data_IF_008769181727
#
_entry.id   IF_008769181727
#
_cell.length_a   1.000
_cell.length_b   1.000
_cell.length_c   1.000
_cell.angle_alpha   90.00
_cell.angle_beta   90.00
_cell.angle_gamma   90.00
#
_symmetry.space_group_name_H-M   'P 1'
#
loop_
_entity.id
_entity.type
_entity.pdbx_description
1 polymer ?
#
# COMPACT_ATOMS: atom_id res chain seq x y z
N UNK A 1 9.63 -12.17 -17.15
CA UNK A 1 10.24 -12.98 -16.37
C UNK A 1 9.95 -14.48 -18.05
N UNK A 2 8.78 -15.01 -18.81
CA UNK A 2 8.61 -15.79 -19.48
C UNK A 2 9.95 -15.28 -20.52
N UNK A 3 10.01 -14.29 -21.12
CA UNK A 3 10.96 -13.97 -22.15
C UNK A 3 12.47 -13.53 -21.59
N UNK A 4 12.73 -14.06 -19.66
CA UNK A 4 13.89 -14.20 -19.24
C UNK A 4 14.19 -15.38 -19.37
N UNK A 5 13.20 -16.62 -19.30
CA UNK A 5 13.44 -18.16 -19.55
C UNK A 5 13.50 -18.46 -21.31
N UNK A 6 13.04 -18.21 -21.73
CA UNK A 6 13.08 -17.93 -22.96
C UNK A 6 14.43 -17.22 -23.90
N UNK A 7 14.72 -16.25 -23.70
CA UNK A 7 16.74 -15.72 -23.49
C UNK A 7 17.46 -17.06 -22.75
N UNK A 8 16.95 -17.52 -21.99
CA UNK A 8 18.02 -18.27 -21.26
C UNK A 8 18.13 -19.79 -22.23
N UNK A 9 16.76 -19.99 -22.41
CA UNK A 9 16.72 -21.48 -23.49
C UNK A 9 17.52 -21.08 -24.80
N UNK A 10 17.28 -19.99 -25.21
CA UNK A 10 18.21 -20.01 -26.67
C UNK A 10 19.77 -19.72 -26.58
N UNK A 11 20.50 -19.38 -25.05
CA UNK A 11 21.51 -18.92 -25.05
C UNK A 11 21.83 -20.69 -24.83
N UNK A 12 21.49 -21.80 -23.97
CA UNK A 12 21.27 -22.98 -23.95
C UNK A 12 20.99 -23.73 -24.87
N UNK A 13 20.40 -23.74 -25.82
CA UNK A 13 19.98 -25.06 -27.23
C UNK A 13 20.31 -24.04 -28.70
N UNK A 14 20.77 -22.90 -28.18
CA UNK A 14 20.98 -22.16 -29.48
C UNK A 14 20.12 -22.03 -31.01
N UNK A 15 18.60 -22.59 -31.01
CA UNK A 15 18.03 -22.61 -32.21
C UNK A 15 16.47 -22.25 -31.21
N UNK A 16 15.79 -21.08 -31.56
CA UNK A 16 14.43 -20.65 -31.28
C UNK A 16 13.65 -21.70 -32.35
N UNK A 17 14.12 -21.77 -33.61
CA UNK A 17 13.22 -22.44 -34.64
C UNK A 17 12.52 -24.35 -34.14
N UNK A 18 13.48 -24.43 -33.08
CA UNK A 18 12.53 -26.18 -32.97
C UNK A 18 11.62 -26.06 -32.58
N UNK A 19 10.77 -27.05 -33.36
CA UNK A 19 9.24 -27.10 -33.15
C UNK A 19 8.82 -27.50 -31.46
N UNK A 20 9.89 -27.84 -30.68
CA UNK A 20 9.62 -28.38 -29.38
C UNK A 20 10.38 -26.83 -28.69
N UNK A 21 10.77 -25.88 -28.97
CA UNK A 21 11.04 -24.93 -28.23
C UNK A 21 10.56 -24.51 -27.33
N UNK A 22 8.98 -24.20 -27.52
CA UNK A 22 7.44 -23.56 -26.56
C UNK A 22 7.16 -25.15 -25.92
N UNK A 23 7.31 -26.46 -25.50
CA UNK A 23 7.63 -27.36 -25.00
C UNK A 23 8.88 -27.26 -23.80
N UNK A 24 9.99 -27.01 -23.88
CA UNK A 24 11.20 -26.43 -23.81
C UNK A 24 10.94 -25.32 -22.21
N UNK A 25 10.11 -24.69 -23.13
CA UNK A 25 9.31 -22.67 -22.05
C UNK A 25 8.77 -23.61 -21.33
N UNK A 26 7.67 -24.40 -21.67
CA UNK A 26 6.79 -24.65 -20.59
C UNK A 26 7.15 -25.51 -19.53
N UNK A 27 7.66 -26.54 -19.76
CA UNK A 27 8.79 -27.36 -18.61
C UNK A 27 9.20 -26.40 -18.00
N UNK A 28 10.16 -25.21 -18.20
CA UNK A 28 11.09 -24.56 -17.47
C UNK A 28 9.88 -23.23 -16.30
N UNK A 29 8.88 -23.35 -17.06
CA UNK A 29 7.72 -22.30 -16.38
C UNK A 29 7.34 -23.25 -15.38
N UNK A 30 7.03 -24.42 -15.34
CA UNK A 30 6.79 -25.46 -14.68
C UNK A 30 7.78 -25.55 -13.27
N UNK A 31 8.71 -25.88 -13.54
CA UNK A 31 9.85 -25.84 -12.70
C UNK A 31 10.23 -25.14 -11.93
N UNK A 32 10.13 -23.87 -12.68
CA UNK A 32 10.78 -22.68 -12.07
C UNK A 32 9.01 -21.89 -10.58
N UNK A 33 8.44 -22.09 -11.12
CA UNK A 33 7.14 -22.15 -10.40
C UNK A 33 6.84 -22.60 -8.98
N UNK A 34 7.27 -24.29 -8.92
CA UNK A 34 7.06 -25.30 -8.84
C UNK A 34 8.59 -25.33 -7.68
N UNK A 35 9.43 -24.85 -8.16
CA UNK A 35 10.54 -24.54 -6.84
C UNK A 35 10.50 -23.10 -5.91
N UNK A 36 10.11 -22.09 -6.66
CA UNK A 36 10.08 -20.77 -5.99
C UNK A 36 8.80 -20.44 -5.29
N UNK A 37 8.13 -21.53 -5.05
CA UNK A 37 6.49 -21.55 -4.01
C UNK A 37 6.87 -22.85 -3.59
N UNK A 38 7.98 -23.50 -3.16
CA UNK A 38 8.08 -24.87 -2.50
C UNK A 38 7.33 -26.08 -2.52
N UNK A 39 6.67 -26.31 -3.99
CA UNK A 39 5.43 -26.59 -4.22
C UNK A 39 4.07 -26.57 -3.84
N UNK A 40 4.04 -25.22 -3.43
CA UNK A 40 2.81 -24.92 -2.52
C UNK A 40 1.67 -24.21 -3.65
N UNK A 41 2.57 -23.56 -4.80
CA UNK A 41 1.58 -22.97 -6.05
C UNK A 41 0.95 -24.16 -5.84
N UNK A 42 -0.79 -23.46 -6.35
CA UNK A 42 -1.86 -24.23 -6.49
C UNK A 42 -1.65 -24.53 -8.28
N UNK A 43 -2.09 -26.12 -8.37
CA UNK A 43 -1.88 -26.46 -9.75
C UNK A 43 -2.80 -25.90 -10.98
N UNK A 44 -3.84 -25.32 -10.88
CA UNK A 44 -4.76 -24.30 -11.33
C UNK A 44 -3.66 -23.10 -11.80
N UNK A 45 -3.40 -22.67 -11.27
CA UNK A 45 -2.45 -21.19 -11.43
C UNK A 45 -1.33 -21.30 -12.40
N UNK A 46 -0.51 -22.61 -11.95
CA UNK A 46 0.79 -23.09 -12.97
C UNK A 46 -0.26 -23.18 -14.24
N UNK A 47 -1.42 -24.35 -14.24
CA UNK A 47 -2.24 -24.76 -15.83
C UNK A 47 -2.42 -23.40 -16.48
N UNK A 48 -2.89 -22.42 -16.06
CA UNK A 48 -3.42 -21.11 -16.49
C UNK A 48 -2.44 -20.11 -16.95
N UNK A 49 -1.51 -20.14 -15.85
CA UNK A 49 0.07 -19.74 -16.85
C UNK A 49 0.38 -20.06 -17.92
N UNK A 50 0.80 -21.48 -18.01
CA UNK A 50 1.17 -22.25 -19.33
C UNK A 50 0.01 -22.37 -20.54
N UNK A 51 -1.46 -21.75 -20.07
CA UNK A 51 -2.13 -21.98 -21.11
C UNK A 51 -1.92 -20.66 -21.88
N UNK A 52 -2.25 -20.19 -21.11
CA UNK A 52 -1.84 -18.38 -21.56
C UNK A 52 -0.63 -18.02 -21.97
N UNK A 53 0.29 -18.86 -21.93
CA UNK A 53 1.52 -18.85 -22.68
C UNK A 53 1.36 -19.52 -24.28
N UNK A 54 0.38 -20.63 -24.34
CA UNK A 54 0.00 -21.19 -25.33
C UNK A 54 -0.73 -20.59 -26.26
N UNK A 55 -1.36 -19.65 -25.54
CA UNK A 55 -2.59 -19.40 -26.63
C UNK A 55 -2.24 -17.73 -26.94
N UNK A 56 -0.97 -17.16 -26.32
CA UNK A 56 -0.19 -16.22 -27.21
C UNK A 56 0.77 -16.91 -27.99
N UNK A 57 1.40 -17.49 -28.39
CA UNK A 57 2.54 -18.47 -29.25
C UNK A 57 1.01 -18.52 -30.61
N UNK A 58 -0.27 -19.13 -30.13
CA UNK A 58 -1.16 -19.13 -31.10
C UNK A 58 -1.72 -18.03 -31.77
N UNK A 59 -1.25 -16.64 -30.87
CA UNK A 59 -2.03 -15.76 -31.51
C UNK A 59 -3.58 -15.20 -30.92
N UNK A 60 -4.14 -16.31 -29.84
CA UNK A 60 -5.45 -16.46 -29.48
C UNK A 60 -5.25 -15.33 -28.10
N UNK A 61 -5.00 -13.79 -28.59
CA UNK A 61 -4.92 -12.90 -27.12
C UNK A 61 -6.42 -12.45 -26.69
N UNK A 62 -7.55 -12.42 -26.90
CA UNK A 62 -8.51 -12.55 -26.52
C UNK A 62 -9.18 -13.71 -25.05
N UNK A 63 -8.64 -14.76 -25.95
CA UNK A 63 -8.59 -16.01 -24.77
C UNK A 63 -7.65 -15.80 -23.83
N UNK A 64 -6.19 -15.64 -24.10
CA UNK A 64 -5.27 -15.20 -23.06
C UNK A 64 -5.70 -14.58 -22.09
N UNK A 65 -6.35 -13.07 -22.72
CA UNK A 65 -6.45 -12.42 -21.81
C UNK A 65 -7.75 -12.21 -20.60
N UNK A 66 -8.60 -13.57 -21.36
CA UNK A 66 -9.73 -13.75 -20.34
C UNK A 66 -9.45 -14.96 -19.24
N UNK A 67 -8.19 -15.84 -19.42
CA UNK A 67 -7.72 -16.04 -18.73
C UNK A 67 -6.92 -15.57 -17.78
N UNK A 68 -6.11 -14.67 -17.94
CA UNK A 68 -5.77 -13.59 -17.30
C UNK A 68 -6.58 -12.72 -16.45
N UNK A 69 -7.87 -11.92 -16.64
CA UNK A 69 -8.88 -11.48 -16.11
C UNK A 69 -8.98 -12.58 -14.94
N UNK A 70 -9.81 -13.58 -15.22
CA UNK A 70 -9.96 -14.76 -14.20
C UNK A 70 -8.63 -15.12 -13.05
N UNK A 71 -7.33 -14.88 -13.75
CA UNK A 71 -6.28 -15.30 -12.98
C UNK A 71 -6.15 -13.68 -11.56
N UNK A 72 -6.81 -12.90 -12.48
CA UNK A 72 -7.25 -11.82 -11.52
C UNK A 72 -7.89 -11.29 -10.75
N UNK A 73 -8.86 -12.86 -10.63
CA UNK A 73 -9.97 -12.19 -9.80
C UNK A 73 -11.05 -11.99 -10.21
N UNK A 74 -11.15 -12.00 -11.42
CA UNK A 74 -12.33 -11.28 -12.39
C UNK A 74 -13.88 -12.79 -12.21
N UNK A 75 -14.71 -12.56 -11.55
CA UNK A 75 -15.63 -13.06 -11.56
C UNK A 75 -16.84 -13.49 -12.81
N UNK A 76 -16.60 -12.32 -13.58
CA UNK A 76 -17.22 -12.18 -15.09
C UNK A 76 -16.52 -13.16 -16.20
N UNK A 77 -16.22 -13.78 -15.99
CA UNK A 77 -14.76 -14.70 -16.63
C UNK A 77 -16.36 -15.92 -17.45
N UNK A 78 -16.36 -16.22 -18.49
CA UNK A 78 -16.75 -17.29 -19.73
C UNK A 78 -16.29 -18.45 -19.13
N UNK A 79 -17.20 -19.61 -18.84
CA UNK A 79 -16.97 -20.76 -18.39
C UNK A 79 -16.47 -21.54 -19.68
N UNK A 80 -16.46 -21.17 -21.06
CA UNK A 80 -15.65 -21.21 -22.17
C UNK A 80 -13.89 -20.75 -21.93
N UNK A 81 -14.04 -20.42 -21.36
CA UNK A 81 -12.62 -19.38 -21.06
C UNK A 81 -12.05 -20.09 -20.01
N UNK A 82 -12.97 -20.13 -19.22
CA UNK A 82 -12.19 -20.87 -17.93
C UNK A 82 -11.86 -22.78 -18.01
N UNK A 83 -12.33 -23.18 -19.02
CA UNK A 83 -12.39 -24.63 -19.51
C UNK A 83 -11.25 -25.11 -20.61
N UNK A 84 -10.52 -23.63 -21.23
CA UNK A 84 -9.50 -23.88 -22.04
C UNK A 84 -7.93 -23.98 -21.19
N UNK A 85 -8.07 -23.84 -19.84
CA UNK A 85 -7.41 -24.44 -18.92
C UNK A 85 -7.75 -25.21 -17.93
N UNK A 86 -9.00 -26.03 -18.29
CA UNK A 86 -9.13 -26.67 -17.63
C UNK A 86 -9.71 -26.47 -15.84
N UNK A 87 -9.61 -25.45 -15.75
CA UNK A 87 -10.34 -25.01 -14.15
C UNK A 87 -11.32 -24.77 -14.14
N UNK A 88 -11.66 -25.07 -12.77
CA UNK A 88 -13.12 -25.28 -12.14
C UNK A 88 -13.22 -24.53 -11.12
N UNK A 89 -14.72 -24.17 -11.11
CA UNK A 89 -14.99 -23.49 -9.68
C UNK A 89 -14.74 -21.89 -10.08
N UNK A 90 -14.99 -21.01 -9.52
CA UNK A 90 -14.70 -19.29 -8.76
C UNK A 90 -13.01 -19.57 -7.46
N UNK A 91 -12.67 -18.16 -8.13
CA UNK A 91 -11.72 -17.94 -7.03
C UNK A 91 -12.46 -17.67 -5.69
N UNK A 92 -12.04 -17.93 -4.81
CA UNK A 92 -12.51 -18.14 -3.22
C UNK A 92 -11.35 -17.14 -2.74
N UNK A 93 -11.67 -16.69 -1.44
CA UNK A 93 -10.60 -16.04 -0.96
C UNK A 93 -9.41 -16.59 -0.65
N UNK A 94 -9.71 -18.61 -0.18
CA UNK A 94 -9.09 -18.92 0.52
C UNK A 94 -7.76 -19.52 -0.59
N UNK A 95 -8.30 -19.53 -2.08
CA UNK A 95 -7.78 -19.71 -3.72
C UNK A 95 -6.48 -18.87 -3.83
N UNK A 96 -7.49 -17.59 -3.62
CA UNK A 96 -6.74 -16.22 -3.75
C UNK A 96 -4.96 -15.77 -3.28
N UNK A 97 -4.96 -16.21 -2.17
CA UNK A 97 -4.08 -16.59 -1.11
C UNK A 97 -2.89 -16.94 -1.70
N UNK A 98 -3.82 -18.46 -2.05
CA UNK A 98 -3.05 -19.99 -2.56
C UNK A 98 -1.61 -19.26 -4.22
N UNK A 99 -2.81 -18.42 -4.66
CA UNK A 99 -2.38 -17.65 -5.77
C UNK A 99 -1.06 -16.52 -5.46
N UNK A 100 -1.41 -15.96 -4.17
CA UNK A 100 -0.73 -14.72 -4.08
C UNK A 100 1.07 -15.45 -3.82
N UNK A 101 0.71 -16.83 -3.44
CA UNK A 101 2.30 -17.51 -3.32
C UNK A 101 2.96 -17.36 -4.90
N UNK A 102 2.36 -17.90 -5.92
CA UNK A 102 2.52 -17.84 -7.28
C UNK A 102 3.14 -16.32 -7.78
N UNK A 103 2.20 -15.52 -7.94
CA UNK A 103 2.52 -14.34 -8.06
C UNK A 103 4.04 -13.73 -7.46
N UNK A 104 3.81 -13.87 -5.96
CA UNK A 104 5.10 -13.52 -5.31
C UNK A 104 6.34 -14.26 -5.72
N UNK A 105 6.06 -15.76 -6.51
CA UNK A 105 7.48 -16.53 -7.31
C UNK A 105 7.35 -15.54 -9.02
N UNK A 106 6.42 -15.61 -9.63
CA UNK A 106 6.96 -14.55 -10.36
C UNK A 106 7.57 -13.50 -10.58
N UNK A 107 7.06 -12.54 -9.65
CA UNK A 107 7.61 -11.15 -9.35
C UNK A 107 8.93 -11.48 -8.94
N UNK A 108 9.65 -12.45 -7.91
CA UNK A 108 10.89 -12.11 -7.80
C UNK A 108 11.29 -13.27 -9.09
N UNK A 109 10.95 -13.65 -9.61
CA UNK A 109 11.59 -14.99 -11.41
C UNK A 109 11.87 -13.46 -12.11
N UNK A 110 10.80 -12.45 -12.19
CA UNK A 110 11.10 -11.57 -12.71
C UNK A 110 12.64 -10.34 -12.72
N UNK A 111 13.32 -10.82 -11.63
CA UNK A 111 14.11 -10.21 -11.24
C UNK A 111 14.09 -8.82 -10.30
N UNK A 112 12.62 -8.76 -9.21
CA UNK A 112 12.25 -8.32 -8.68
C UNK A 112 13.05 -8.48 -7.02
N UNK A 113 12.91 -7.74 -5.86
CA UNK A 113 13.65 -8.18 -4.48
C UNK A 113 12.38 -8.71 -3.97
N UNK A 114 11.04 -8.56 -4.28
CA UNK A 114 9.83 -8.76 -3.96
C UNK A 114 8.50 -8.46 -3.73
N UNK A 115 7.44 -8.27 -2.91
CA UNK A 115 6.12 -7.47 -3.26
C UNK A 115 6.00 -6.77 -2.12
N UNK A 116 5.50 -5.63 -2.29
CA UNK A 116 5.05 -4.57 -1.46
C UNK A 116 3.44 -4.71 -1.63
N UNK A 117 2.30 -5.21 -0.56
CA UNK A 117 1.19 -4.71 -0.47
C UNK A 117 0.73 -3.57 0.48
N UNK A 118 0.45 -2.95 -0.03
CA UNK A 118 -0.34 -1.74 0.77
C UNK A 118 -1.48 -1.44 1.36
N UNK A 119 -1.88 -1.65 2.47
CA UNK A 119 -3.59 -1.18 2.64
C UNK A 119 -3.56 0.10 3.88
N UNK A 120 -4.05 0.97 3.03
CA UNK A 120 -3.98 2.01 3.12
C UNK A 120 -5.03 2.84 4.02
N UNK A 121 -5.06 3.48 5.02
CA UNK A 121 -6.51 3.83 6.10
C UNK A 121 -7.09 2.50 6.70
N UNK A 122 -6.24 1.84 6.99
CA UNK A 122 -7.52 0.66 7.76
C UNK A 122 -8.48 1.01 8.37
N UNK A 123 -8.25 2.34 9.64
CA UNK A 123 -9.32 2.51 9.95
C UNK A 123 -10.60 2.64 9.14
N UNK A 124 -10.81 3.13 7.95
CA UNK A 124 -11.96 2.60 7.06
C UNK A 124 -12.65 1.39 7.45
N UNK A 125 -12.40 0.74 8.10
CA UNK A 125 -13.16 -0.83 8.62
C UNK A 125 -13.43 -0.50 9.23
N UNK A 126 -13.67 0.06 10.39
CA UNK A 126 -14.54 0.49 11.37
C UNK A 126 -15.89 1.20 10.78
N UNK A 127 -15.98 1.78 9.77
CA UNK A 127 -17.20 2.65 9.44
C UNK A 127 -17.97 1.01 8.80
N UNK A 128 -17.60 0.31 8.51
CA UNK A 128 -18.31 -1.23 7.90
C UNK A 128 -19.40 -1.34 8.61
N UNK A 129 -20.15 -1.98 8.00
CA UNK A 129 -21.41 -2.74 9.00
C UNK A 129 -20.82 -4.01 10.07
N UNK A 130 -21.11 -4.21 10.92
CA UNK A 130 -20.36 -4.62 12.28
C UNK A 130 -19.83 -6.28 11.50
N UNK A 131 -20.77 -7.18 10.35
CA UNK A 131 -19.91 -8.28 10.02
C UNK A 131 -19.52 -8.11 9.35
N UNK A 132 -19.25 -6.98 8.18
CA UNK A 132 -18.31 -6.79 7.35
C UNK A 132 -16.88 -6.52 8.07
N UNK A 133 -17.05 -5.75 9.24
CA UNK A 133 -16.02 -5.31 10.11
C UNK A 133 -15.33 -6.30 10.68
N UNK A 134 -15.96 -7.32 11.36
CA UNK A 134 -15.73 -8.36 11.92
C UNK A 134 -15.14 -9.56 11.01
N UNK A 135 -15.21 -9.41 9.63
CA UNK A 135 -14.56 -10.89 8.69
C UNK A 135 -13.06 -10.02 8.18
N UNK A 136 -13.71 -8.38 8.34
CA UNK A 136 -12.07 -7.95 7.86
C UNK A 136 -11.24 -8.19 8.31
N UNK A 137 -11.28 -7.63 10.08
CA UNK A 137 -10.29 -7.63 11.52
C UNK A 137 -9.84 -9.36 11.27
N UNK A 138 -11.06 -10.29 11.22
CA UNK A 138 -10.31 -11.53 10.82
C UNK A 138 -9.78 -11.82 9.56
N UNK A 139 -9.62 -11.31 9.25
CA UNK A 139 -8.83 -11.17 7.40
C UNK A 139 -7.53 -10.56 7.56
N UNK A 140 -7.54 -9.58 8.35
CA UNK A 140 -6.17 -9.20 9.09
C UNK A 140 -5.27 -9.95 10.02
N UNK A 141 -5.87 -10.82 10.70
CA UNK A 141 -5.44 -12.15 11.65
C UNK A 141 -4.85 -12.95 10.80
N UNK A 142 -5.74 -13.68 9.86
CA UNK A 142 -5.24 -14.53 9.05
C UNK A 142 -4.08 -13.99 8.63
N UNK A 143 -3.76 -12.91 7.79
CA UNK A 143 -2.92 -12.54 6.49
C UNK A 143 -1.77 -12.25 7.86
N UNK A 144 -1.52 -11.59 9.04
CA UNK A 144 -0.73 -12.04 10.26
C UNK A 144 -0.02 -13.19 10.69
N UNK A 145 -1.56 -14.43 11.02
CA UNK A 145 -0.62 -15.03 10.43
C UNK A 145 -0.14 -16.71 9.52
N UNK A 146 -0.20 -15.89 8.54
CA UNK A 146 0.01 -16.49 7.37
C UNK A 146 1.47 -15.66 6.77
N UNK A 147 1.66 -14.40 7.04
CA UNK A 147 2.69 -13.85 6.02
C UNK A 147 4.15 -14.18 6.64
N UNK A 148 4.41 -15.20 7.67
CA UNK A 148 5.80 -16.18 7.76
C UNK A 148 5.73 -17.14 6.61
N UNK A 149 5.03 -17.70 5.56
CA UNK A 149 4.98 -18.42 4.75
C UNK A 149 4.93 -17.71 3.35
N UNK A 150 5.09 -16.27 3.23
CA UNK A 150 5.38 -15.59 1.92
C UNK A 150 7.04 -15.10 1.74
N UNK A 151 7.71 -15.78 1.42
CA UNK A 151 8.75 -15.54 1.50
C UNK A 151 8.58 -14.11 0.60
N UNK A 152 9.63 -13.01 0.62
CA UNK A 152 9.59 -11.90 -0.32
C UNK A 152 8.02 -11.16 -0.48
N UNK A 153 7.23 -11.36 0.46
CA UNK A 153 6.22 -10.48 0.44
C UNK A 153 5.73 -9.62 2.08
N UNK A 154 5.78 -8.26 1.78
CA UNK A 154 5.46 -7.20 2.45
C UNK A 154 4.21 -7.13 2.66
N UNK A 155 3.26 -7.09 3.60
CA UNK A 155 2.19 -6.25 3.99
C UNK A 155 2.29 -4.97 5.18
N UNK A 156 2.32 -4.00 4.37
CA UNK A 156 2.33 -2.71 5.19
C UNK A 156 0.75 -1.89 5.39
N UNK A 157 -0.28 -1.79 6.84
CA UNK A 157 -0.85 -1.56 6.92
C UNK A 157 -0.90 -0.14 7.66
N UNK A 158 -1.25 1.10 7.41
CA UNK A 158 -1.42 2.21 7.86
C UNK A 158 -3.16 2.17 8.48
N UNK A 159 -3.13 3.32 9.85
CA UNK A 159 -3.98 3.63 10.14
C UNK A 159 -4.18 3.96 11.42
N UNK A 160 -5.13 5.03 11.89
CA UNK A 160 -5.31 5.87 12.69
C UNK A 160 -4.91 4.91 13.53
N UNK A 161 -4.92 6.03 15.22
CA UNK A 161 -4.98 4.85 16.62
C UNK A 161 -6.37 4.21 17.05
N UNK A 162 -7.65 4.47 16.42
CA UNK A 162 -8.45 4.46 16.30
C UNK A 162 -8.64 2.40 16.37
N UNK A 163 -8.16 2.56 15.05
CA UNK A 163 -8.07 1.28 14.29
C UNK A 163 -7.34 0.25 15.57
N UNK A 164 -6.46 0.82 15.93
CA UNK A 164 -5.19 -0.08 16.68
C UNK A 164 -5.48 -0.24 18.05
N UNK A 165 -5.97 0.66 19.05
CA UNK A 165 -5.98 1.14 20.32
C UNK A 165 -7.54 0.34 20.96
N UNK A 166 -8.80 0.69 19.84
CA UNK A 166 -10.13 0.57 20.32
C UNK A 166 -10.72 -0.66 20.13
N UNK A 167 -11.73 -1.04 21.05
CA UNK A 167 -12.12 -2.03 20.97
C UNK A 167 -13.89 -2.29 19.71
N UNK A 168 -13.85 -1.38 19.17
CA UNK A 168 -14.34 -1.64 17.77
C UNK A 168 -13.17 -1.57 16.59
N UNK A 169 -11.94 -1.66 16.51
CA UNK A 169 -11.17 -2.14 16.13
C UNK A 169 -10.14 -3.45 16.28
N UNK A 170 -8.86 -3.52 16.07
CA UNK A 170 -8.13 -4.36 16.61
C UNK A 170 -8.18 -5.18 18.11
N UNK A 171 -8.22 -3.97 18.77
CA UNK A 171 -8.17 -4.70 20.29
C UNK A 171 -9.26 -5.02 20.89
N UNK A 172 -10.52 -5.15 20.01
CA UNK A 172 -11.74 -5.98 19.95
C UNK A 172 -11.19 -7.32 19.85
N UNK A 173 -10.22 -7.46 19.04
CA UNK A 173 -10.05 -8.98 18.23
C UNK A 173 -8.75 -9.40 19.53
N UNK A 174 -8.90 -10.12 20.31
CA UNK A 174 -8.04 -10.49 21.21
C UNK A 174 -6.49 -10.83 20.42
N UNK A 175 -6.78 -12.28 19.53
CA UNK A 175 -6.48 -13.03 18.85
C UNK A 175 -5.02 -11.82 17.78
N UNK A 176 -5.99 -11.05 17.49
CA UNK A 176 -5.01 -10.04 16.18
C UNK A 176 -4.35 -8.88 17.18
N UNK A 177 -4.75 -8.36 18.28
CA UNK A 177 -4.85 -7.47 18.79
C UNK A 177 -2.83 -8.08 19.66
N UNK A 178 -2.82 -9.25 19.92
CA UNK A 178 -1.44 -9.93 20.98
C UNK A 178 -0.86 -9.89 20.19
N UNK A 179 -0.73 -10.17 18.68
CA UNK A 179 0.08 -10.55 17.39
C UNK A 179 0.72 -9.31 17.28
N UNK A 180 -0.02 -8.03 17.02
CA UNK A 180 0.51 -7.36 16.50
C UNK A 180 0.86 -5.35 17.40
N UNK A 181 0.39 -5.99 18.84
CA UNK A 181 0.29 -5.58 20.17
C UNK A 181 1.89 -4.47 19.94
N UNK A 182 1.85 -3.07 20.28
CA UNK A 182 2.28 -1.95 19.85
C UNK A 182 3.28 -1.85 21.44
N UNK A 183 4.81 -2.32 21.75
CA UNK A 183 5.36 -2.06 22.61
C UNK A 183 6.86 -1.33 22.53
N UNK A 184 5.94 -0.19 23.83
CA UNK A 184 7.78 1.30 24.13
C UNK A 184 8.04 0.54 25.32
N UNK A 185 9.59 0.83 25.65
CA UNK A 185 10.27 0.99 26.46
C UNK A 185 10.63 2.52 26.64
N UNK A 186 10.45 2.82 28.33
CA UNK A 186 11.13 4.59 28.17
C UNK A 186 12.06 5.19 27.23
N UNK A 187 10.88 4.94 26.27
CA UNK A 187 11.02 6.12 24.99
C UNK A 187 11.20 5.76 24.07
N UNK A 188 11.47 3.90 23.88
CA UNK A 188 12.14 3.76 23.05
C UNK A 188 11.31 2.67 22.52
N UNK A 189 10.97 2.22 20.72
CA UNK A 189 9.82 1.20 20.38
C UNK A 189 11.06 0.58 19.15
N UNK A 190 10.68 -1.06 19.22
CA UNK A 190 11.97 -1.13 18.04
C UNK A 190 11.33 -1.28 16.43
N UNK A 191 12.03 -1.44 15.90
CA UNK A 191 11.44 -0.90 14.08
C UNK A 191 11.38 -2.30 13.52
N UNK A 192 11.70 -3.25 14.47
CA UNK A 192 11.11 -4.76 13.58
C UNK A 192 10.25 -5.37 14.37
N UNK A 193 9.04 -4.69 15.66
CA UNK A 193 8.36 -5.25 15.93
C UNK A 193 6.89 -4.80 14.63
N UNK A 194 6.19 -5.25 14.58
CA UNK A 194 5.27 -5.78 13.88
C UNK A 194 4.33 -4.24 13.73
N UNK A 195 4.62 -2.94 14.74
CA UNK A 195 3.51 -2.06 14.10
C UNK A 195 4.44 -0.89 14.79
N UNK A 196 4.71 0.04 13.80
CA UNK A 196 5.57 1.05 14.03
C UNK A 196 4.68 2.42 14.43
N UNK A 197 4.32 2.78 15.53
CA UNK A 197 4.15 4.11 16.04
C UNK A 197 4.71 5.59 15.15
N UNK A 198 4.17 5.92 14.56
CA UNK A 198 4.66 7.66 13.94
C UNK A 198 4.36 8.96 14.52
N UNK A 199 5.25 9.22 15.08
CA UNK A 199 4.69 10.26 16.33
C UNK A 199 4.48 11.71 15.57
N UNK A 200 3.68 12.17 15.88
CA UNK A 200 3.20 13.52 15.28
C UNK A 200 4.44 14.73 14.73
N UNK A 201 4.14 15.41 14.27
CA UNK A 201 5.09 16.89 13.58
C UNK A 201 4.80 17.31 14.55
N UNK A 202 6.21 17.68 15.37
CA UNK A 202 6.58 19.16 15.93
C UNK A 202 7.37 19.76 14.88
N UNK A 203 7.55 21.04 15.56
CA UNK A 203 8.31 22.17 15.05
C UNK A 203 9.70 21.39 14.36
N UNK A 204 10.32 21.32 14.58
CA UNK A 204 11.37 20.20 14.31
C UNK A 204 11.40 19.38 12.77
N UNK A 205 10.33 18.58 13.39
CA UNK A 205 10.16 17.56 11.81
C UNK A 205 9.16 18.60 10.71
N UNK A 206 8.63 19.61 11.13
CA UNK A 206 7.84 20.22 10.09
C UNK A 206 8.91 21.11 9.69
N UNK A 207 10.17 21.66 10.03
CA UNK A 207 11.38 22.11 9.30
C UNK A 207 11.96 21.30 8.85
N UNK A 208 11.96 20.05 9.06
CA UNK A 208 12.99 19.21 8.52
C UNK A 208 11.90 18.51 7.15
N UNK A 209 11.05 18.70 7.54
CA UNK A 209 10.36 18.03 5.77
C UNK A 209 10.07 19.10 4.68
N UNK A 210 9.92 20.94 5.34
CA UNK A 210 10.01 21.70 4.64
C UNK A 210 11.15 21.95 4.26
N UNK A 211 12.73 21.82 4.34
CA UNK A 211 13.78 21.78 3.90
C UNK A 211 13.53 20.45 2.47
N UNK A 212 13.73 19.58 3.16
CA UNK A 212 13.52 18.17 2.36
C UNK A 212 12.46 18.55 0.75
N UNK A 213 11.39 18.92 0.99
CA UNK A 213 10.24 19.75 0.23
C UNK A 213 10.81 20.87 -0.75
N UNK A 214 11.64 21.58 -0.13
CA UNK A 214 12.52 22.80 -0.83
C UNK A 214 13.39 21.94 -1.45
N UNK A 215 14.26 21.09 -1.31
CA UNK A 215 15.52 20.59 -1.47
C UNK A 215 14.33 19.70 -3.06
N UNK A 216 13.87 19.23 -2.80
CA UNK A 216 13.49 18.22 -3.70
C UNK A 216 12.49 18.82 -4.91
N UNK A 217 12.04 20.14 -5.04
CA UNK A 217 11.45 20.93 -5.30
C UNK A 217 12.21 22.10 -6.44
N UNK A 218 13.40 22.17 -5.97
CA UNK A 218 14.41 22.90 -6.37
C UNK A 218 15.50 21.98 -7.32
N UNK A 219 15.05 20.49 -7.67
CA UNK A 219 15.72 19.63 -8.94
C UNK A 219 15.19 20.37 -10.67
N UNK A 220 14.26 20.58 -10.64
CA UNK A 220 13.55 21.65 -11.75
C UNK A 220 14.64 22.89 -12.42
N UNK A 221 13.50 23.46 -13.36
CA UNK A 221 14.14 25.13 -13.15
C UNK A 221 13.17 25.66 -12.40
N UNK A 222 13.60 27.53 -11.94
CA UNK A 222 13.34 28.38 -11.01
C UNK A 222 14.13 27.85 -9.72
N UNK A 223 14.88 26.92 -9.57
CA UNK A 223 15.96 26.53 -8.67
C UNK A 223 16.47 27.44 -7.70
N UNK A 224 17.13 28.61 -8.43
CA UNK A 224 17.86 29.44 -7.57
C UNK A 224 17.48 30.61 -6.97
N UNK A 225 15.90 31.22 -7.98
CA UNK A 225 14.96 32.02 -7.24
C UNK A 225 14.08 31.58 -6.13
N UNK A 226 13.97 29.98 -5.92
CA UNK A 226 13.05 29.53 -4.32
C UNK A 226 13.96 29.42 -3.70
N UNK A 227 15.65 28.69 -3.61
CA UNK A 227 16.41 28.79 -2.91
C UNK A 227 16.85 30.02 -2.01
N UNK A 228 16.99 31.33 -3.09
CA UNK A 228 17.12 32.53 -1.93
C UNK A 228 16.02 33.28 -1.54
N UNK A 229 15.11 32.76 -1.97
CA UNK A 229 13.85 33.74 -1.55
C UNK A 229 13.06 33.14 -0.10
N UNK A 230 13.13 31.61 -0.40
CA UNK A 230 12.34 30.39 0.66
C UNK A 230 14.00 30.20 1.20
N UNK A 231 14.34 31.16 2.49
CA UNK A 231 15.54 30.68 2.97
C UNK A 231 14.70 30.03 4.52
N UNK A 232 16.03 29.41 5.07
CA UNK A 232 15.68 28.86 6.59
C UNK A 232 15.16 30.01 7.42
N UNK A 233 14.95 31.07 7.58
CA UNK A 233 13.99 32.22 8.27
C UNK A 233 12.64 32.08 7.78
N UNK A 234 12.49 32.16 6.58
CA UNK A 234 11.24 32.01 6.21
C UNK A 234 10.63 30.83 6.44
N UNK A 235 11.26 29.46 6.43
CA UNK A 235 11.19 28.52 6.89
C UNK A 235 10.44 28.16 8.20
N UNK A 236 11.45 28.93 9.26
CA UNK A 236 11.08 28.89 10.89
C UNK A 236 10.09 29.89 10.78
N UNK A 237 9.54 31.08 10.26
CA UNK A 237 8.53 31.97 10.39
C UNK A 237 7.24 31.27 9.85
N UNK A 238 7.24 30.32 8.67
CA UNK A 238 6.06 29.79 8.75
C UNK A 238 5.30 28.45 9.36
N UNK A 239 6.52 27.61 10.12
CA UNK A 239 6.55 26.75 10.95
C UNK A 239 5.99 27.62 11.94
N UNK A 240 6.32 28.90 12.80
CA UNK A 240 5.92 29.68 13.72
C UNK A 240 4.62 29.83 13.36
N UNK A 241 4.51 30.46 12.42
CA UNK A 241 2.93 30.60 12.23
C UNK A 241 2.02 29.50 12.33
N UNK A 242 1.78 28.57 11.55
CA UNK A 242 1.39 27.45 11.66
C UNK A 242 1.02 27.00 12.84
N UNK A 243 2.05 26.52 14.00
CA UNK A 243 2.20 26.02 14.72
C UNK A 243 1.49 26.71 15.93
N UNK A 244 1.70 28.10 16.14
CA UNK A 244 1.11 28.66 16.73
C UNK A 244 -0.24 29.37 16.12
N UNK A 245 -0.82 29.34 15.27
CA UNK A 245 -1.81 29.90 14.29
C UNK A 245 -3.02 28.53 15.08
N UNK A 246 -2.67 27.40 14.83
CA UNK A 246 -3.40 26.02 15.65
C UNK A 246 -3.50 25.50 15.95
N UNK A 247 -3.16 26.25 18.23
CA UNK A 247 -3.62 25.82 19.29
C UNK A 247 -3.65 24.65 19.29
N UNK A 248 -2.78 23.38 19.16
CA UNK A 248 -3.55 22.36 19.45
C UNK A 248 -4.27 21.42 18.49
N UNK A 249 -4.34 21.51 17.04
CA UNK A 249 -4.94 20.64 16.48
C UNK A 249 -3.97 20.00 15.54
N UNK A 250 -2.83 18.93 16.48
CA UNK A 250 -2.26 18.36 16.07
C UNK A 250 -2.24 17.24 14.29
N UNK A 251 -3.99 17.05 14.38
CA UNK A 251 -3.94 15.79 12.88
C UNK A 251 -3.92 16.50 11.34
N UNK A 252 -4.05 18.00 11.56
CA UNK A 252 -4.21 18.65 10.48
C UNK A 252 -3.27 19.19 9.83
N UNK A 253 -2.40 19.97 11.06
CA UNK A 253 -1.22 20.82 10.72
C UNK A 253 -0.68 20.25 9.27
N UNK A 254 0.19 18.79 9.54
CA UNK A 254 0.88 18.42 8.20
C UNK A 254 0.79 18.81 6.97
N UNK A 255 -0.42 18.46 6.75
CA UNK A 255 -1.14 18.34 5.13
C UNK A 255 -1.18 19.72 4.77
N UNK A 256 -1.68 20.63 5.60
CA UNK A 256 -1.93 22.17 5.44
C UNK A 256 -0.25 22.59 5.45
N UNK A 257 0.06 22.67 5.91
CA UNK A 257 1.61 22.92 5.72
C UNK A 257 2.46 22.83 4.81
N UNK A 258 2.34 21.58 4.25
CA UNK A 258 2.90 20.72 3.35
C UNK A 258 2.35 21.23 2.05
N UNK A 259 1.33 21.78 1.87
CA UNK A 259 0.57 22.36 0.94
C UNK A 259 1.03 24.06 0.55
N UNK A 260 0.66 24.60 1.67
CA UNK A 260 0.68 25.80 1.52
C UNK A 260 2.17 26.47 1.22
N UNK A 261 3.02 25.49 1.88
CA UNK A 261 4.63 25.49 1.54
C UNK A 261 4.68 25.57 -0.09
N UNK A 262 4.30 24.54 -1.16
CA UNK A 262 4.22 24.11 -1.98
C UNK A 262 3.96 25.12 -3.02
N UNK A 263 2.36 25.70 -2.24
CA UNK A 263 1.75 26.88 -3.02
C UNK A 263 3.11 28.61 -3.01
N UNK A 264 3.41 28.32 -2.31
CA UNK A 264 4.15 29.44 -2.12
C UNK A 264 5.71 29.48 -2.68
N UNK A 265 6.02 28.27 -3.48
CA UNK A 265 6.99 27.99 -3.76
C UNK A 265 6.75 28.05 -5.00
N UNK A 266 5.66 27.63 -5.57
CA UNK A 266 5.12 27.95 -7.27
C UNK A 266 4.93 29.36 -7.25
N UNK A 267 4.50 30.03 -6.21
CA UNK A 267 4.00 31.39 -6.24
C UNK A 267 5.72 32.25 -6.55
N UNK A 268 7.17 31.84 -5.69
CA UNK A 268 8.02 32.48 -5.86
C UNK A 268 8.44 32.12 -7.27
N UNK A 269 8.70 30.86 -7.44
CA UNK A 269 9.19 30.33 -9.20
C UNK A 269 8.15 31.04 -10.52
N UNK A 270 6.86 31.26 -10.32
CA UNK A 270 5.96 32.03 -10.99
C UNK A 270 6.15 33.83 -11.12
N UNK A 271 5.93 34.12 -10.24
CA UNK A 271 6.45 35.58 -9.77
C UNK A 271 7.65 36.00 -9.41
N UNK A 272 8.51 36.68 -9.86
CA UNK A 272 9.93 37.02 -9.63
C UNK A 272 9.83 38.17 -8.60
N UNK A 273 8.87 38.86 -8.69
CA UNK A 273 8.00 39.83 -7.68
C UNK A 273 7.88 39.68 -6.51
N UNK A 274 7.54 38.24 -6.43
CA UNK A 274 6.53 37.94 -5.01
C UNK A 274 7.28 37.72 -4.29
N UNK A 275 7.06 38.25 -2.57
CA UNK A 275 8.15 38.59 -1.52
C UNK A 275 7.08 37.26 -0.50
N UNK A 276 7.55 36.14 -0.39
CA UNK A 276 7.04 35.05 0.47
C UNK A 276 7.47 35.56 1.94
N UNK A 277 8.29 36.37 2.53
CA UNK A 277 8.33 36.94 3.51
C UNK A 277 6.83 37.75 3.99
N UNK A 278 6.31 38.19 3.40
CA UNK A 278 5.04 38.94 3.43
C UNK A 278 3.80 38.13 3.76
N UNK A 279 3.86 36.76 3.64
CA UNK A 279 2.66 36.08 4.07
C UNK A 279 3.22 35.83 5.40
N UNK A 280 4.05 35.34 6.33
CA UNK A 280 4.32 34.80 7.70
C UNK A 280 4.17 36.01 8.19
N UNK A 281 3.94 37.10 8.04
CA UNK A 281 3.72 38.66 8.92
C UNK A 281 2.16 38.14 8.94
N UNK A 282 1.42 37.87 8.18
CA UNK A 282 0.00 38.11 7.77
C UNK A 282 -0.12 36.88 9.73
N UNK A 283 -1.36 37.31 10.35
CA UNK A 283 -2.05 35.41 10.86
C UNK A 283 -2.79 34.49 10.07
N UNK A 284 -2.15 33.58 10.69
CA UNK A 284 -2.82 32.60 9.66
C UNK A 284 -3.91 32.32 9.93
N UNK A 285 -5.15 32.56 8.61
CA UNK A 285 -6.17 32.61 8.20
C UNK A 285 -6.05 30.86 8.38
N UNK A 286 -5.89 30.03 8.99
CA UNK A 286 -6.87 28.75 8.96
C UNK A 286 -8.28 29.04 8.13
N UNK A 287 -7.74 28.20 6.87
CA UNK A 287 -8.93 27.56 6.07
C UNK A 287 -10.30 27.40 6.95
N UNK A 288 -11.67 27.76 6.42
CA UNK A 288 -12.57 26.79 6.84
C UNK A 288 -12.49 25.57 6.67
N UNK A 289 -12.39 25.01 7.86
CA UNK A 289 -12.00 22.89 7.96
C UNK A 289 -13.41 22.43 7.09
N UNK A 290 -13.75 21.34 5.91
CA UNK A 290 -14.57 20.97 5.73
C UNK A 290 -15.62 19.99 7.14
N UNK A 291 -16.41 19.74 6.71
CA UNK A 291 -17.77 19.24 7.69
C UNK A 291 -16.68 17.93 8.28
N UNK A 292 -15.74 17.25 7.13
CA UNK A 292 -15.42 15.96 7.43
C UNK A 292 -14.29 16.47 8.80
N UNK A 293 -13.41 17.13 8.55
CA UNK A 293 -12.36 17.23 9.48
C UNK A 293 -12.48 18.18 10.95
N UNK A 294 -13.95 18.93 10.61
CA UNK A 294 -14.75 19.30 11.93
C UNK A 294 -15.15 18.24 12.17
N UNK A 295 -15.64 17.31 11.95
CA UNK A 295 -16.21 15.82 12.72
C UNK A 295 -14.74 15.33 13.31
N UNK A 296 -13.97 15.14 12.85
CA UNK A 296 -12.89 14.68 13.34
C UNK A 296 -12.25 15.14 14.97
N UNK A 297 -12.00 16.56 14.31
CA UNK A 297 -11.79 17.44 15.56
C UNK A 297 -12.71 17.32 16.88
N UNK A 298 -13.72 17.77 16.73
CA UNK A 298 -15.31 17.04 17.37
C UNK A 298 -15.40 16.22 18.19
N UNK A 299 -14.54 15.24 17.67
CA UNK A 299 -14.73 13.52 17.95
C UNK A 299 -13.51 13.54 18.42
N UNK A 300 -12.70 14.60 18.83
CA UNK A 300 -11.38 14.38 19.86
C UNK A 300 -10.21 13.33 18.62
N UNK A 301 -10.47 13.42 17.61
CA UNK A 301 -9.66 13.53 16.72
C UNK A 301 -9.93 11.87 16.15
N UNK A 302 -10.58 11.40 16.35
CA UNK A 302 -11.35 10.00 16.27
C UNK A 302 -12.22 10.26 14.79
N UNK A 303 -12.37 9.30 14.01
CA UNK A 303 -12.82 9.17 12.60
C UNK A 303 -14.41 8.97 13.08
N UNK A 304 -14.39 8.11 14.16
CA UNK A 304 -16.34 7.47 14.58
C UNK A 304 -16.65 8.04 15.78
N UNK A 305 -18.08 8.63 16.03
CA UNK A 305 -18.71 9.27 17.05
C UNK A 305 -18.87 7.84 18.06
N UNK A 306 -18.38 8.65 19.38
CA UNK A 306 -18.42 7.86 20.63
C UNK A 306 -19.79 6.45 20.64
N UNK A 307 -20.58 7.08 20.23
CA UNK A 307 -21.51 6.51 19.98
C UNK A 307 -21.93 5.24 19.44
N UNK A 308 -21.59 5.34 18.14
CA UNK A 308 -20.83 4.20 16.98
C UNK A 308 -20.13 3.23 17.29
N UNK A 309 -19.48 3.44 18.58
CA UNK A 309 -17.57 2.68 19.04
C UNK A 309 -18.95 1.53 19.38
N UNK A 310 -18.41 0.35 19.41
CA UNK A 310 -18.87 -1.09 20.09
C UNK A 310 -18.18 -1.16 20.84
N UNK A 311 -18.09 -1.78 22.38
CA UNK A 311 -17.04 -2.45 23.24
C UNK A 311 -17.10 -3.98 23.16
N UNK A 312 -17.85 -4.85 22.35
CA UNK A 312 -17.74 -5.99 22.37
C UNK A 312 -16.83 -6.55 21.67
N UNK A 313 -16.69 -7.75 21.90
CA UNK A 313 -15.37 -8.37 21.58
C UNK A 313 -15.90 -9.14 19.85
N UNK A 314 -14.73 -9.01 19.28
CA UNK A 314 -14.95 -10.02 17.75
C UNK A 314 -15.09 -11.52 17.80
N UNK A 315 -15.65 -12.10 17.47
CA UNK A 315 -15.28 -13.33 17.66
C UNK A 315 -14.51 -13.76 16.37
N UNK A 316 -13.44 -14.84 17.01
CA UNK A 316 -12.38 -15.76 15.83
C UNK A 316 -13.05 -15.97 15.23
N UNK A 317 -12.80 -16.35 13.79
CA UNK A 317 -13.58 -16.77 12.78
C UNK A 317 -12.50 -16.95 11.21
N UNK A 318 -12.87 -17.90 10.78
CA UNK A 318 -11.82 -18.26 9.48
C UNK A 318 -12.53 -17.76 8.03
N UNK A 319 -12.47 -16.54 7.62
CA UNK A 319 -12.80 -16.04 6.54
C UNK A 319 -12.62 -16.05 5.16
N UNK A 320 -11.57 -16.86 5.11
CA UNK A 320 -10.63 -17.25 3.84
C UNK A 320 -10.78 -18.67 4.29
#
# INVERSE_FOLDING_TARGET
WIGNIEAGLEETLGETDDANFDKHVLAKLEENLASMTGDQAPADFIRVIQKVFELKQEGQLTEAAGLLSWLSGSGNVAASIKKLAGVRGELTSTIAMDFLRGIVGIVHAAGYAGLLIVIDEAETILRMRKDSRHKSLNGVRQICDAAGTYPRLLWLFTGTPDFFDTRHGVAGLPALADRIRFTERAGFASVTQPQINLRPFDRERLRAAARKLRALYVSGHGAATVEQKIDDAFIDGLVDSVTTGLKGHVGLVPRHFMREFIDIMDLVEQQPEFDPMSQVKQPYKARELNDAEKAVIANGGSMISPDEMSDELVAEEEVW
#
